data_IF_614446870197
#
_entry.id   IF_614446870197
#
_cell.length_a   1.000
_cell.length_b   1.000
_cell.length_c   1.000
_cell.angle_alpha   90.00
_cell.angle_beta   90.00
_cell.angle_gamma   90.00
#
_symmetry.space_group_name_H-M   'P 1'
#
loop_
_entity.id
_entity.type
_entity.pdbx_description
1 polymer ?
#
# COMPACT_ATOMS: atom_id res chain seq x y z
N UNK A 1 7.53 -0.72 23.09
CA UNK A 1 6.03 -1.29 22.20
C UNK A 1 6.17 -0.86 21.13
N UNK A 2 6.38 0.58 20.61
CA UNK A 2 5.91 1.55 19.38
C UNK A 2 6.93 0.63 18.40
N UNK A 3 8.40 0.32 18.28
CA UNK A 3 9.30 -0.55 17.59
C UNK A 3 9.30 -1.74 17.59
N UNK A 4 8.39 -2.54 18.46
CA UNK A 4 7.97 -3.88 18.21
C UNK A 4 6.69 -4.09 17.37
N UNK A 5 5.98 -3.17 17.72
CA UNK A 5 4.81 -2.98 16.95
C UNK A 5 5.18 -2.64 15.02
N UNK A 6 5.77 -1.86 15.15
CA UNK A 6 6.51 -1.07 14.00
C UNK A 6 7.47 -2.31 13.36
N UNK A 7 7.76 -2.91 14.02
CA UNK A 7 8.78 -4.02 13.47
C UNK A 7 7.94 -5.19 12.72
N UNK A 8 7.20 -5.58 13.89
CA UNK A 8 6.07 -6.73 13.47
C UNK A 8 5.16 -6.02 12.03
N UNK A 9 4.83 -5.66 11.94
CA UNK A 9 3.88 -5.14 10.52
C UNK A 9 5.08 -4.72 9.63
N UNK A 10 6.05 -4.18 9.59
CA UNK A 10 7.07 -4.29 8.50
C UNK A 10 7.63 -5.59 8.36
N UNK A 11 7.37 -6.68 9.07
CA UNK A 11 7.71 -7.82 8.64
C UNK A 11 7.02 -8.79 8.40
N UNK A 12 5.48 -8.48 8.94
CA UNK A 12 4.42 -8.47 8.42
C UNK A 12 3.72 -8.69 7.00
N UNK A 13 4.04 -7.07 6.78
CA UNK A 13 3.75 -6.97 5.52
C UNK A 13 4.62 -7.18 4.07
N UNK A 14 5.82 -8.01 4.40
CA UNK A 14 6.50 -8.34 3.14
C UNK A 14 5.97 -9.13 1.99
N UNK A 15 5.04 -10.07 2.82
CA UNK A 15 4.25 -10.97 1.53
C UNK A 15 2.99 -10.06 0.62
N UNK A 16 3.29 -9.13 0.89
CA UNK A 16 2.43 -7.84 0.05
C UNK A 16 2.58 -7.99 -1.22
N UNK A 17 3.91 -7.50 -1.40
CA UNK A 17 4.52 -7.41 -2.71
C UNK A 17 5.82 -8.36 -3.23
N UNK A 18 5.30 -9.59 -2.59
CA UNK A 18 6.12 -10.41 -2.82
C UNK A 18 6.58 -11.42 -3.98
N UNK A 19 5.32 -11.91 -4.94
CA UNK A 19 5.16 -11.37 -6.21
C UNK A 19 5.43 -10.59 -6.97
N UNK A 20 5.01 -9.31 -7.13
CA UNK A 20 5.60 -7.57 -7.82
C UNK A 20 7.10 -7.94 -7.82
N UNK A 21 7.78 -8.47 -7.03
CA UNK A 21 9.00 -8.47 -7.20
C UNK A 21 9.93 -9.23 -7.80
N UNK A 22 8.94 -10.56 -8.03
CA UNK A 22 10.08 -11.46 -8.92
C UNK A 22 8.67 -11.11 -10.46
N UNK A 23 7.93 -10.61 -10.36
CA UNK A 23 7.05 -10.27 -11.66
C UNK A 23 7.76 -10.79 -13.25
N UNK A 24 8.83 -10.18 -13.65
CA UNK A 24 9.36 -10.49 -14.94
C UNK A 24 9.15 -12.25 -14.56
N UNK A 25 9.86 -12.97 -14.01
CA UNK A 25 10.38 -14.35 -13.90
C UNK A 25 8.84 -15.05 -13.53
N UNK A 26 8.35 -14.29 -12.85
CA UNK A 26 6.78 -15.37 -12.94
C UNK A 26 5.33 -15.19 -14.19
N UNK A 27 5.99 -13.99 -14.95
CA UNK A 27 5.60 -13.86 -16.43
C UNK A 27 6.03 -14.38 -17.31
N UNK A 28 7.20 -15.17 -17.39
CA UNK A 28 8.42 -15.49 -17.82
C UNK A 28 7.73 -17.22 -17.78
N UNK A 29 7.77 -17.57 -16.89
CA UNK A 29 6.68 -18.61 -16.41
C UNK A 29 6.04 -19.52 -16.88
N UNK A 30 4.69 -18.42 -17.19
CA UNK A 30 3.42 -18.88 -16.96
C UNK A 30 3.29 -17.82 -18.56
N UNK A 31 4.24 -17.15 -19.19
CA UNK A 31 3.46 -16.35 -20.26
C UNK A 31 2.46 -15.21 -19.85
N UNK A 32 2.67 -14.46 -19.71
CA UNK A 32 1.68 -13.49 -18.76
C UNK A 32 2.07 -12.23 -19.85
N UNK A 33 1.09 -12.11 -19.64
CA UNK A 33 0.70 -10.31 -20.53
C UNK A 33 0.89 -9.51 -19.17
N UNK A 34 0.88 -7.92 -19.74
CA UNK A 34 1.21 -7.16 -18.39
C UNK A 34 0.54 -6.85 -17.83
N UNK A 35 -1.28 -7.10 -18.31
CA UNK A 35 -2.33 -7.16 -17.72
C UNK A 35 -2.90 -8.52 -16.79
N UNK A 36 -2.36 -9.54 -17.37
CA UNK A 36 -2.18 -10.62 -16.05
C UNK A 36 -1.46 -10.56 -15.68
N UNK A 37 0.27 -9.89 -15.34
CA UNK A 37 1.46 -9.37 -14.23
C UNK A 37 0.33 -8.43 -13.23
N UNK A 38 -0.21 -7.43 -13.63
CA UNK A 38 -1.00 -6.06 -12.89
C UNK A 38 -1.94 -7.62 -11.84
N UNK A 39 -2.71 -8.25 -12.65
CA UNK A 39 -3.75 -9.26 -11.59
C UNK A 39 -3.16 -10.19 -10.29
N UNK A 40 -1.71 -10.43 -10.63
CA UNK A 40 -1.28 -10.85 -9.21
C UNK A 40 -1.04 -9.87 -7.91
N UNK A 41 -1.44 -8.68 -8.51
CA UNK A 41 -1.33 -7.57 -7.40
C UNK A 41 -2.75 -7.08 -7.09
N UNK A 42 -3.54 -6.80 -7.62
CA UNK A 42 -4.79 -6.98 -7.66
C UNK A 42 -5.36 -7.91 -6.61
N UNK A 43 -5.55 -9.05 -7.25
CA UNK A 43 -6.37 -10.20 -6.56
C UNK A 43 -5.84 -10.02 -5.07
N UNK A 44 -4.30 -9.83 -4.58
CA UNK A 44 -4.41 -9.23 -2.85
C UNK A 44 -5.12 -7.78 -2.31
N UNK A 45 -5.53 -6.80 -3.42
CA UNK A 45 -5.98 -5.96 -2.68
C UNK A 45 -7.60 -6.10 -2.54
N UNK A 46 -8.01 -6.81 -3.45
CA UNK A 46 -9.39 -7.67 -3.65
C UNK A 46 -9.55 -8.44 -2.73
N UNK A 47 -8.42 -9.46 -2.32
CA UNK A 47 -8.30 -10.50 -1.21
C UNK A 47 -9.00 -9.43 0.50
N UNK A 48 -7.28 -8.29 0.36
CA UNK A 48 -7.87 -7.73 1.47
C UNK A 48 -9.08 -6.69 1.38
N UNK A 49 -9.72 -6.45 0.50
CA UNK A 49 -11.38 -5.96 1.02
C UNK A 49 -12.11 -6.60 1.22
N UNK A 50 -12.30 -8.01 0.59
CA UNK A 50 -13.00 -9.15 1.36
C UNK A 50 -12.40 -9.78 2.79
N UNK A 51 -11.68 -9.45 3.04
CA UNK A 51 -10.86 -9.62 4.47
C UNK A 51 -11.23 -8.89 5.75
N UNK A 52 -11.32 -7.53 5.05
CA UNK A 52 -11.06 -6.61 5.63
C UNK A 52 -13.28 -6.43 6.11
N UNK A 53 -14.19 -6.93 4.63
CA UNK A 53 -15.15 -6.35 5.19
C UNK A 53 -15.71 -7.97 5.66
N UNK A 54 -14.83 -9.32 5.73
CA UNK A 54 -15.27 -10.26 6.75
C UNK A 54 -14.83 -10.01 8.38
N UNK A 55 -13.55 -9.40 8.23
CA UNK A 55 -13.55 -8.51 9.68
C UNK A 55 -14.46 -7.93 10.11
N UNK A 56 -15.14 -6.65 9.76
CA UNK A 56 -15.96 -6.11 10.32
C UNK A 56 -17.13 -6.28 10.22
N UNK A 57 -17.48 -7.37 9.57
CA UNK A 57 -19.08 -7.87 10.10
C UNK A 57 -19.26 -8.90 10.98
N UNK A 58 -17.83 -9.69 10.80
CA UNK A 58 -17.51 -10.63 11.99
C UNK A 58 -17.61 -10.12 13.86
N UNK A 59 -17.06 -8.38 13.56
CA UNK A 59 -16.44 -8.10 14.58
C UNK A 59 -15.37 -8.48 14.97
N UNK A 60 -14.19 -9.26 14.67
CA UNK A 60 -13.33 -10.27 14.62
C UNK A 60 -12.06 -9.04 15.59
N UNK A 61 -12.07 -8.04 15.16
CA UNK A 61 -11.33 -6.96 15.93
C UNK A 61 -11.41 -7.07 17.07
N UNK A 62 -13.03 -7.09 17.35
CA UNK A 62 -13.25 -6.71 18.99
C UNK A 62 -13.68 -8.22 20.02
N UNK A 63 -13.86 -9.06 19.08
CA UNK A 63 -13.94 -10.18 19.05
C UNK A 63 -13.07 -11.51 20.03
N UNK A 64 -11.38 -11.07 19.13
CA UNK A 64 -10.37 -11.91 18.62
C UNK A 64 -9.42 -10.87 19.62
N UNK A 65 -8.78 -11.26 20.44
CA UNK A 65 -7.52 -10.12 21.20
C UNK A 65 -6.59 -9.99 19.92
N UNK A 66 -6.06 -8.70 19.92
CA UNK A 66 -5.62 -8.41 19.25
C UNK A 66 -3.94 -8.94 18.62
N UNK A 67 -3.41 -9.71 19.36
CA UNK A 67 -2.40 -10.54 19.68
C UNK A 67 -2.25 -11.86 18.76
N UNK A 68 -3.49 -12.68 18.96
CA UNK A 68 -3.61 -13.89 18.65
C UNK A 68 -4.48 -13.33 16.85
N UNK A 69 -5.37 -12.61 16.77
CA UNK A 69 -5.56 -12.01 15.70
C UNK A 69 -4.67 -11.97 14.72
N UNK A 70 -3.39 -11.31 14.95
CA UNK A 70 -2.36 -10.31 14.22
C UNK A 70 -1.74 -12.01 13.68
N UNK A 71 -1.08 -12.61 14.86
CA UNK A 71 0.14 -13.71 14.71
C UNK A 71 -1.00 -14.76 13.99
N UNK A 72 -1.80 -15.35 14.20
CA UNK A 72 -3.00 -16.15 13.44
C UNK A 72 -2.98 -16.16 11.90
N UNK A 73 -2.92 -14.83 11.50
CA UNK A 73 -3.16 -14.05 10.44
C UNK A 73 -1.79 -14.04 9.69
N UNK A 74 -0.90 -13.42 10.39
CA UNK A 74 0.69 -13.54 9.53
C UNK A 74 1.09 -14.96 9.61
N UNK A 75 0.84 -15.94 10.08
CA UNK A 75 1.35 -17.06 10.01
C UNK A 75 0.42 -17.67 8.31
N UNK A 76 -1.06 -17.52 8.51
CA UNK A 76 -1.90 -18.07 7.51
C UNK A 76 -1.30 -17.14 6.07
N UNK A 77 -1.28 -15.90 6.38
CA UNK A 77 -0.48 -14.85 5.14
C UNK A 77 0.83 -15.73 4.75
N UNK A 78 1.40 -15.48 5.53
CA UNK A 78 2.84 -16.38 4.93
C UNK A 78 2.71 -17.96 4.50
N UNK A 79 1.81 -18.49 4.67
CA UNK A 79 1.24 -20.20 4.28
C UNK A 79 0.84 -19.75 2.84
N UNK A 80 -0.03 -18.94 2.74
CA UNK A 80 -0.68 -18.47 1.19
C UNK A 80 -0.04 -17.95 0.62
N UNK A 81 0.76 -16.82 1.01
CA UNK A 81 1.92 -16.88 -0.18
C UNK A 81 3.04 -17.50 -0.57
N UNK A 82 3.57 -18.87 0.34
CA UNK A 82 4.28 -19.78 -0.14
C UNK A 82 4.06 -20.61 -1.03
N UNK A 83 2.74 -21.09 -0.85
CA UNK A 83 2.17 -21.56 -1.79
C UNK A 83 2.14 -21.05 -3.31
N UNK A 84 2.14 -20.16 -3.75
CA UNK A 84 2.49 -19.59 -4.96
C UNK A 84 3.52 -20.86 -5.77
N UNK A 85 4.62 -20.85 -4.52
CA UNK A 85 5.81 -21.47 -5.08
C UNK A 85 5.29 -23.35 -5.64
N UNK A 86 3.64 -23.50 -4.99
CA UNK A 86 3.31 -24.86 -5.80
C UNK A 86 2.37 -24.66 -6.44
N UNK A 87 1.92 -23.48 -6.96
CA UNK A 87 1.41 -23.37 -7.95
C UNK A 87 1.10 -24.17 -9.24
N UNK A 88 0.53 -24.77 -10.10
CA UNK A 88 0.43 -25.58 -10.82
C UNK A 88 0.58 -24.90 -11.82
N UNK A 89 -0.14 -23.32 -11.99
CA UNK A 89 -0.23 -22.46 -13.12
C UNK A 89 -0.71 -21.08 -12.60
N UNK A 90 -1.05 -20.42 -13.63
CA UNK A 90 -1.01 -18.94 -13.13
C UNK A 90 -2.60 -18.86 -12.09
N UNK A 91 -3.70 -19.07 -12.62
CA UNK A 91 -4.89 -19.35 -11.64
C UNK A 91 -4.92 -19.54 -10.38
N UNK A 92 -4.36 -20.96 -9.97
CA UNK A 92 -3.80 -21.63 -8.36
C UNK A 92 -3.22 -20.18 -7.93
N UNK A 93 -1.90 -19.84 -8.57
CA UNK A 93 -0.80 -18.06 -8.20
C UNK A 93 -1.89 -17.53 -7.46
N UNK A 94 -2.85 -17.13 -8.44
CA UNK A 94 -4.25 -15.84 -8.21
C UNK A 94 -5.11 -16.19 -6.86
N UNK A 95 -5.26 -17.54 -6.68
CA UNK A 95 -6.10 -17.72 -5.66
C UNK A 95 -5.55 -17.87 -4.27
N UNK A 96 -4.21 -17.91 -4.29
CA UNK A 96 -3.02 -18.10 -3.21
C UNK A 96 -2.66 -16.46 -3.11
N UNK A 97 -2.68 -15.77 -3.94
CA UNK A 97 -2.75 -14.00 -3.78
C UNK A 97 -3.43 -13.55 -2.84
N UNK A 98 -4.86 -14.02 -3.16
CA UNK A 98 -6.20 -13.49 -2.45
C UNK A 98 -6.07 -14.02 -1.48
N UNK A 99 -5.94 -15.04 -1.21
CA UNK A 99 -5.76 -15.95 0.08
C UNK A 99 -4.97 -14.87 0.98
N UNK A 100 -3.62 -14.72 0.69
CA UNK A 100 -2.84 -13.51 1.08
C UNK A 100 -3.21 -12.19 1.03
N UNK A 101 -3.98 -11.94 0.69
CA UNK A 101 -4.14 -10.36 0.72
C UNK A 101 -5.68 -10.41 1.69
N UNK A 102 -6.69 -11.70 1.41
CA UNK A 102 -7.73 -11.83 2.77
C UNK A 102 -7.28 -12.42 4.63
N UNK A 103 -6.10 -12.63 4.35
CA UNK A 103 -5.22 -13.04 6.28
C UNK A 103 -4.22 -11.44 6.25
N UNK A 104 -4.20 -10.89 5.14
CA UNK A 104 -3.02 -9.82 5.65
C UNK A 104 -4.12 -8.65 6.07
N UNK A 105 -5.56 -8.58 5.89
CA UNK A 105 -6.63 -7.76 6.56
C UNK A 105 -6.72 -8.21 8.35
N UNK A 106 -5.96 -9.24 8.79
CA UNK A 106 -5.75 -9.39 9.63
C UNK A 106 -4.50 -8.70 10.40
N UNK A 107 -3.53 -8.18 9.85
CA UNK A 107 -2.37 -7.95 10.31
C UNK A 107 -2.39 -6.44 9.94
N UNK A 108 -2.29 -5.84 9.19
CA UNK A 108 -2.29 -4.78 9.35
C UNK A 108 -3.40 -3.33 10.22
N UNK A 109 -4.65 -3.93 10.26
CA UNK A 109 -6.01 -3.42 11.31
C UNK A 109 -5.58 -3.31 12.92
N UNK A 110 -5.24 -5.30 12.97
CA UNK A 110 -4.76 -4.84 14.01
C UNK A 110 -3.94 -4.83 15.07
N UNK A 111 -2.23 -4.22 13.72
CA UNK A 111 -1.05 -3.40 14.50
C UNK A 111 -1.80 -2.02 15.12
N UNK A 112 -2.24 -1.01 14.03
CA UNK A 112 -3.39 0.10 14.41
C UNK A 112 -3.81 0.28 15.53
N UNK A 113 -4.56 -1.47 15.73
CA UNK A 113 -5.17 -1.13 17.30
C UNK A 113 -3.85 -1.38 18.22
N UNK A 114 -3.51 -1.97 17.89
CA UNK A 114 -2.49 -2.31 19.01
C UNK A 114 -1.26 -1.07 19.43
N UNK A 115 -1.33 -0.48 18.12
CA UNK A 115 -0.57 1.11 18.55
C UNK A 115 -1.85 2.13 19.53
N UNK A 116 -2.59 2.12 18.83
CA UNK A 116 -3.94 3.20 19.50
C UNK A 116 -4.30 2.98 20.53
N UNK A 117 -3.79 1.45 21.38
CA UNK A 117 -3.92 1.38 23.09
C UNK A 117 -2.63 1.27 24.04
N UNK A 118 -1.59 1.76 22.91
CA UNK A 118 -0.36 2.30 23.80
C UNK A 118 -0.55 3.62 24.24
N UNK A 119 -0.82 4.19 22.37
CA UNK A 119 0.03 5.32 22.59
C UNK A 119 -1.76 6.75 22.55
N UNK A 120 -2.31 7.13 23.44
CA UNK A 120 -3.32 8.04 23.85
C UNK A 120 -2.99 9.59 23.06
N UNK A 121 -1.43 9.59 24.02
CA UNK A 121 -0.81 10.88 23.31
C UNK A 121 0.10 10.94 22.13
N UNK A 122 0.44 11.44 21.82
CA UNK A 122 1.14 11.44 20.18
C UNK A 122 0.92 10.90 19.32
N UNK A 123 -0.73 10.23 19.10
CA UNK A 123 -1.24 8.83 18.69
C UNK A 123 -0.95 9.22 17.15
N UNK A 124 -0.94 10.32 16.31
CA UNK A 124 -0.90 10.66 15.30
C UNK A 124 1.01 9.87 14.73
N UNK A 125 2.19 10.65 15.93
CA UNK A 125 3.00 9.90 15.44
C UNK A 125 3.48 8.31 15.30
N UNK A 126 2.73 7.73 16.64
CA UNK A 126 2.87 6.33 16.49
C UNK A 126 2.01 5.69 15.50
N UNK A 127 0.62 5.98 15.09
CA UNK A 127 0.28 5.57 13.55
C UNK A 127 0.95 5.79 11.99
N UNK A 128 1.81 7.32 12.52
CA UNK A 128 2.63 7.63 10.94
C UNK A 128 4.02 6.41 11.49
N UNK A 129 4.28 6.33 12.34
CA UNK A 129 5.44 5.39 12.43
C UNK A 129 4.94 3.76 12.16
N UNK A 130 3.73 3.32 12.10
CA UNK A 130 3.32 1.97 12.22
C UNK A 130 3.23 2.15 10.46
N UNK A 131 2.28 2.75 10.02
CA UNK A 131 1.91 3.04 8.38
C UNK A 131 3.31 3.04 7.81
N UNK A 132 4.57 4.15 8.03
CA UNK A 132 5.68 3.75 7.45
C UNK A 132 6.40 2.62 7.47
N UNK A 133 5.94 1.83 8.75
CA UNK A 133 6.94 0.46 8.75
C UNK A 133 6.41 -0.84 7.44
N UNK A 134 4.40 -0.23 7.46
CA UNK A 134 3.76 -1.09 6.36
C UNK A 134 4.74 -0.56 5.08
N UNK A 135 4.82 0.19 4.77
CA UNK A 135 5.72 0.64 3.37
C UNK A 135 6.99 0.35 3.06
N UNK A 136 8.15 0.53 4.07
CA UNK A 136 8.82 -0.20 4.40
C UNK A 136 8.80 -1.72 3.79
N UNK A 137 7.79 -2.76 4.84
CA UNK A 137 7.13 -3.69 4.16
C UNK A 137 6.93 -4.28 3.25
N UNK A 138 6.11 -3.50 2.56
CA UNK A 138 5.72 -3.85 1.46
C UNK A 138 6.70 -3.84 0.36
N UNK A 139 7.90 -2.89 0.38
CA UNK A 139 9.13 -2.69 -0.20
C UNK A 139 10.15 -3.51 -0.18
N UNK A 140 10.06 -4.99 0.80
CA UNK A 140 11.51 -5.41 0.71
C UNK A 140 11.17 -6.58 0.50
N UNK A 141 10.58 -7.32 0.06
CA UNK A 141 10.79 -8.52 -1.64
C UNK A 141 11.73 -8.01 -2.55
N UNK A 142 11.61 -6.39 -2.81
CA UNK A 142 12.64 -5.91 -3.87
C UNK A 142 13.75 -5.77 -3.10
N UNK A 143 14.43 -5.72 -2.01
CA UNK A 143 15.49 -5.36 -1.46
C UNK A 143 15.91 -6.84 -1.14
N UNK A 144 15.11 -8.34 -0.95
CA UNK A 144 15.66 -9.48 -0.90
C UNK A 144 15.66 -10.24 -2.28
N UNK A 145 15.17 -9.36 -3.48
CA UNK A 145 15.26 -9.70 -5.47
C UNK A 145 16.61 -8.83 -5.14
N UNK A 146 16.96 -7.69 -4.98
CA UNK A 146 18.15 -7.28 -5.54
C UNK A 146 19.77 -8.20 -4.70
N UNK A 147 19.65 -9.15 -3.84
CA UNK A 147 20.29 -9.87 -4.03
C UNK A 147 21.19 -10.56 -4.60
N UNK A 148 22.26 -10.94 -4.80
CA UNK A 148 22.79 -11.71 -6.09
C UNK A 148 21.93 -13.22 -5.30
N UNK A 149 21.68 -14.14 -6.57
CA UNK A 149 21.29 -15.03 -6.69
C UNK A 149 19.96 -15.34 -6.16
N UNK A 150 19.63 -14.14 -5.90
CA UNK A 150 17.61 -14.51 -5.74
C UNK A 150 16.59 -14.04 -6.32
N UNK A 151 15.87 -15.67 -6.57
CA UNK A 151 15.15 -15.61 -7.61
C UNK A 151 13.71 -15.74 -6.98
N UNK A 152 12.80 -16.06 -7.58
CA UNK A 152 11.36 -16.93 -7.20
C UNK A 152 11.48 -17.24 -5.73
N UNK A 153 12.02 -18.43 -5.94
CA UNK A 153 12.12 -18.91 -4.64
C UNK A 153 12.41 -18.47 -3.25
N UNK A 154 13.71 -17.75 -3.27
CA UNK A 154 14.39 -17.06 -2.33
C UNK A 154 13.47 -15.71 -1.72
N UNK A 155 12.84 -14.69 -2.76
CA UNK A 155 12.00 -13.85 -2.47
C UNK A 155 10.38 -14.34 -1.97
N UNK A 156 10.31 -15.36 -2.38
CA UNK A 156 9.02 -15.76 -1.92
C UNK A 156 9.07 -16.41 -0.16
N UNK A 157 10.44 -17.39 -0.38
CA UNK A 157 10.65 -17.98 0.78
C UNK A 157 10.91 -17.07 2.41
N UNK A 158 11.96 -16.21 1.75
CA UNK A 158 12.18 -14.78 3.06
C UNK A 158 10.84 -14.14 3.10
N UNK A 159 10.17 -13.72 2.23
CA UNK A 159 8.84 -13.06 2.94
C UNK A 159 8.36 -13.70 3.38
N UNK A 160 7.93 -14.97 2.84
CA UNK A 160 7.04 -15.92 3.86
C UNK A 160 7.49 -15.69 4.92
N UNK A 161 8.88 -16.17 5.27
CA UNK A 161 9.80 -16.23 7.05
C UNK A 161 9.98 -14.76 7.31
N UNK A 162 9.86 -13.83 6.88
CA UNK A 162 9.16 -12.42 7.73
C UNK A 162 8.22 -12.38 8.28
N UNK A 163 7.05 -12.93 7.61
CA UNK A 163 5.66 -12.68 8.15
C UNK A 163 5.31 -13.69 8.99
N UNK A 164 6.29 -14.79 9.37
CA UNK A 164 6.07 -16.18 10.47
C UNK A 164 7.01 -15.43 11.61
N UNK A 165 8.30 -14.42 11.26
CA UNK A 165 9.14 -13.84 12.38
C UNK A 165 8.12 -13.09 13.15
N UNK A 166 7.19 -11.92 12.38
CA UNK A 166 6.16 -11.10 12.55
C UNK A 166 5.20 -11.76 13.78
N UNK A 167 4.53 -12.96 13.17
CA UNK A 167 3.21 -13.58 14.13
C UNK A 167 4.40 -14.09 15.47
N UNK A 168 5.39 -14.80 15.30
CA UNK A 168 6.35 -15.15 16.60
C UNK A 168 6.24 -14.27 17.79
N UNK A 169 7.24 -12.88 17.04
CA UNK A 169 7.49 -11.42 17.79
C UNK A 169 6.53 -10.94 18.57
N UNK A 170 5.46 -11.10 17.80
CA UNK A 170 4.00 -9.92 18.50
C UNK A 170 3.66 -11.48 19.29
N UNK A 171 3.18 -12.66 19.25
CA UNK A 171 2.83 -13.58 19.74
C UNK A 171 3.82 -13.98 21.28
N UNK A 172 4.83 -13.63 21.51
CA UNK A 172 5.72 -13.80 22.47
C UNK A 172 6.04 -12.22 22.93
N UNK A 173 6.07 -11.40 22.04
CA UNK A 173 5.89 -10.04 23.26
C UNK A 173 5.26 -8.98 23.33
N UNK A 174 4.50 -9.10 22.54
CA UNK A 174 3.03 -8.06 22.38
C UNK A 174 2.38 -8.45 23.84
N UNK A 175 1.52 -7.18 24.65
CA UNK A 175 1.03 -7.04 25.29
C UNK A 175 -0.40 -6.09 25.58
N UNK A 176 -1.58 -6.04 25.75
CA UNK A 176 -2.34 -5.49 25.46
C UNK A 176 -1.92 -3.74 25.92
N UNK A 177 -2.13 -2.52 25.34
CA UNK A 177 -1.91 -1.47 25.70
C UNK A 177 -2.63 -1.07 27.11
N UNK A 178 -2.11 0.12 27.86
CA UNK A 178 -3.15 0.73 29.08
C UNK A 178 -4.29 1.17 28.81
N UNK A 179 -4.32 1.74 27.25
CA UNK A 179 -5.80 2.57 26.84
C UNK A 179 -7.07 1.73 26.51
N UNK A 180 -7.81 1.89 26.78
CA UNK A 180 -9.49 1.09 26.59
C UNK A 180 -9.44 1.76 24.86
N UNK A 181 -9.81 0.26 23.72
CA UNK A 181 -9.84 0.50 22.51
C UNK A 181 -11.19 1.01 22.55
N UNK A 182 -11.90 2.19 22.38
CA UNK A 182 -13.44 2.02 22.02
C UNK A 182 -13.75 1.66 20.93
N UNK A 183 -14.95 0.17 20.99
CA UNK A 183 -15.32 -0.29 19.98
C UNK A 183 -16.32 0.57 18.89
N UNK A 184 -15.64 -0.07 17.82
CA UNK A 184 -16.49 0.59 16.63
C UNK A 184 -16.66 -0.31 15.73
N UNK A 185 -17.72 -0.81 16.09
CA UNK A 185 -18.31 -2.01 15.17
C UNK A 185 -18.66 -1.52 13.60
N UNK A 186 -18.98 -1.92 12.78
CA UNK A 186 -19.15 -2.09 11.64
C UNK A 186 -21.05 -2.65 11.54
N UNK A 187 -22.10 -1.13 11.50
CA UNK A 187 -22.99 -1.26 10.78
C UNK A 187 -23.77 -1.12 9.78
N UNK A 188 -23.95 -2.13 8.91
CA UNK A 188 -24.76 -2.11 7.94
C UNK A 188 -25.78 -0.92 7.77
N UNK A 189 -26.98 -0.98 8.78
CA UNK A 189 -27.70 -0.09 8.51
C UNK A 189 -27.45 1.56 8.29
N UNK A 190 -26.37 1.76 8.59
CA UNK A 190 -25.53 3.29 8.68
C UNK A 190 -24.80 3.43 7.50
N UNK A 191 -24.75 2.37 6.74
CA UNK A 191 -23.99 2.37 5.28
C UNK A 191 -24.70 3.64 4.38
N UNK A 192 -26.23 3.71 4.26
CA UNK A 192 -27.31 4.43 3.77
C UNK A 192 -26.73 6.05 4.10
N UNK A 193 -27.18 6.06 5.45
CA UNK A 193 -26.64 7.76 6.27
C UNK A 193 -25.09 8.21 5.61
N UNK A 194 -24.38 7.50 6.41
CA UNK A 194 -22.58 7.51 6.00
C UNK A 194 -22.73 7.93 4.73
N UNK A 195 -23.08 7.45 3.28
CA UNK A 195 -22.70 7.27 2.13
C UNK A 195 -23.92 8.58 1.74
N UNK A 196 -25.06 8.94 2.53
CA UNK A 196 -25.31 10.55 2.08
C UNK A 196 -25.28 11.47 2.73
N UNK A 197 -24.05 11.57 4.00
CA UNK A 197 -23.41 12.72 4.57
C UNK A 197 -22.61 13.48 2.96
N UNK A 198 -22.44 14.98 2.85
CA UNK A 198 -21.87 15.23 2.23
C UNK A 198 -20.64 15.45 2.22
N UNK A 199 -20.25 15.87 3.67
CA UNK A 199 -18.92 15.75 4.34
C UNK A 199 -17.61 14.85 4.48
N UNK A 200 -18.81 13.66 4.43
CA UNK A 200 -17.77 12.10 4.14
C UNK A 200 -18.00 11.91 2.66
N UNK A 201 -18.92 12.05 1.92
CA UNK A 201 -18.31 12.05 0.26
C UNK A 201 -17.08 12.75 -0.38
N UNK A 202 -16.67 14.11 0.41
CA UNK A 202 -15.86 14.75 0.29
C UNK A 202 -14.59 14.28 0.48
N UNK A 203 -14.25 13.83 1.29
CA UNK A 203 -13.17 12.80 2.31
C UNK A 203 -13.32 11.49 1.59
N UNK A 204 -14.14 11.01 1.35
CA UNK A 204 -14.57 9.70 0.66
C UNK A 204 -13.30 10.14 -1.07
N UNK A 205 -14.10 11.26 -1.65
CA UNK A 205 -13.71 11.17 -3.09
C UNK A 205 -12.54 11.73 -2.89
N UNK A 206 -11.55 12.67 -2.05
CA UNK A 206 -10.52 13.07 -2.00
C UNK A 206 -9.31 11.28 -1.21
N UNK A 207 -9.90 10.68 -0.70
CA UNK A 207 -9.55 8.98 -0.34
C UNK A 207 -9.09 8.61 -1.81
N UNK A 208 -9.96 8.36 -2.13
CA UNK A 208 -10.60 7.51 -3.80
C UNK A 208 -9.31 8.05 -4.50
N UNK A 209 -9.18 9.27 -4.64
CA UNK A 209 -8.43 9.90 -5.97
C UNK A 209 -6.65 9.37 -5.46
N UNK A 210 -6.58 9.58 -3.79
CA UNK A 210 -4.67 9.20 -3.34
C UNK A 210 -4.84 7.82 -3.74
N UNK A 211 -6.47 6.86 -3.56
CA UNK A 211 -6.29 5.46 -3.91
C UNK A 211 -5.93 4.94 -5.14
N UNK A 212 -6.41 5.80 -6.14
CA UNK A 212 -5.76 5.95 -7.93
C UNK A 212 -4.49 5.82 -8.24
N UNK A 213 -3.68 6.67 -7.28
CA UNK A 213 -2.66 6.52 -7.49
C UNK A 213 -1.70 6.11 -7.29
N UNK A 214 -1.57 5.95 -6.05
CA UNK A 214 -0.79 5.50 -4.78
C UNK A 214 -0.37 3.76 -5.28
N UNK A 215 -1.03 2.87 -5.25
CA UNK A 215 -0.73 1.69 -5.62
C UNK A 215 -0.33 1.17 -7.15
N UNK A 216 -1.16 1.80 -8.25
CA UNK A 216 -0.75 1.70 -9.49
C UNK A 216 0.55 2.38 -9.39
N UNK A 217 1.34 3.53 -8.83
CA UNK A 217 2.56 4.03 -9.08
C UNK A 217 3.37 2.75 -8.25
N UNK A 218 3.39 2.42 -6.94
CA UNK A 218 4.11 1.59 -7.12
C UNK A 218 4.22 -0.13 -7.70
N UNK A 219 3.25 -0.34 -7.82
CA UNK A 219 2.72 -1.53 -8.67
C UNK A 219 4.15 -1.53 -9.50
N UNK A 220 3.75 -0.53 -10.42
CA UNK A 220 4.30 -0.29 -11.84
C UNK A 220 5.78 0.31 -11.98
N UNK A 221 6.36 0.97 -10.60
CA UNK A 221 7.80 1.21 -10.58
C UNK A 221 8.81 1.05 -11.41
N UNK A 222 8.62 -0.45 -10.57
CA UNK A 222 9.92 -1.63 -11.31
C UNK A 222 10.25 -1.82 -13.28
N UNK A 223 8.42 -1.86 -13.17
CA UNK A 223 8.46 -1.98 -15.06
C UNK A 223 8.46 -0.85 -15.73
N UNK A 224 8.72 0.50 -14.91
CA UNK A 224 8.86 1.69 -15.48
C UNK A 224 10.59 1.92 -15.25
N UNK A 225 11.18 1.93 -14.43
CA UNK A 225 12.58 1.98 -13.70
C UNK A 225 13.17 0.73 -14.86
N UNK A 226 12.74 -0.07 -14.81
CA UNK A 226 13.31 -1.26 -16.49
C UNK A 226 13.22 -0.87 -17.66
N UNK A 227 11.60 -0.23 -17.92
CA UNK A 227 11.94 0.72 -19.35
C UNK A 227 12.81 1.68 -19.52
N UNK A 228 12.61 2.66 -18.79
CA UNK A 228 13.39 3.37 -18.68
C UNK A 228 14.74 3.43 -18.73
N UNK A 229 15.70 2.50 -18.22
CA UNK A 229 16.89 1.89 -18.40
C UNK A 229 17.49 1.27 -19.25
N UNK A 230 16.25 0.50 -20.40
CA UNK A 230 16.59 0.34 -21.58
C UNK A 230 16.60 1.33 -22.60
N UNK A 231 15.78 2.24 -22.65
CA UNK A 231 15.79 3.16 -23.23
C UNK A 231 17.17 4.14 -23.49
N UNK A 232 17.45 4.42 -21.87
CA UNK A 232 18.65 5.40 -21.95
C UNK A 232 19.86 4.37 -22.57
N UNK A 233 19.76 2.82 -22.25
CA UNK A 233 20.66 1.90 -22.80
C UNK A 233 20.85 2.14 -24.54
N UNK A 234 20.01 1.89 -24.94
CA UNK A 234 19.51 2.19 -26.66
C UNK A 234 19.43 3.62 -27.28
N UNK A 235 20.26 5.10 -26.67
CA UNK A 235 20.52 5.84 -26.68
C UNK A 235 22.26 6.17 -26.42
N UNK A 236 22.79 5.25 -26.65
CA UNK A 236 24.32 4.90 -26.42
C UNK A 236 24.99 5.50 -25.25
N UNK A 237 24.09 5.34 -23.85
CA UNK A 237 24.27 5.48 -22.48
C UNK A 237 25.37 4.08 -22.53
N UNK A 238 26.29 4.09 -21.09
CA UNK A 238 26.64 2.97 -20.66
C UNK A 238 25.39 1.93 -20.25
N UNK A 239 25.77 0.77 -20.26
CA UNK A 239 24.94 -0.68 -20.44
C UNK A 239 24.12 -0.23 -18.52
N UNK A 240 22.74 -0.22 -18.73
CA UNK A 240 22.52 0.20 -17.85
C UNK A 240 22.15 -1.06 -16.30
N UNK A 241 22.11 -0.71 -14.97
CA UNK A 241 22.01 -1.61 -14.86
C UNK A 241 21.61 -2.87 -14.54
N UNK A 242 21.58 -3.90 -13.57
CA UNK A 242 21.47 -5.15 -13.78
C UNK A 242 19.70 -5.06 -13.00
N UNK A 243 19.26 -6.09 -13.27
CA UNK A 243 17.99 -6.65 -12.49
C UNK A 243 18.11 -6.23 -10.78
N UNK A 244 19.35 -6.61 -10.49
CA UNK A 244 19.22 -6.41 -9.37
C UNK A 244 19.23 -4.81 -8.34
N UNK A 245 19.99 -4.30 -9.26
CA UNK A 245 20.35 -2.35 -9.05
C UNK A 245 18.64 -1.96 -9.32
N UNK A 246 17.92 -2.91 -10.53
CA UNK A 246 17.07 -1.75 -10.67
C UNK A 246 16.09 -2.28 -9.68
N UNK A 247 15.99 -3.50 -8.74
CA UNK A 247 15.00 -4.18 -7.69
C UNK A 247 15.57 -3.22 -6.52
N UNK A 248 16.80 -2.67 -6.06
CA UNK A 248 17.40 -2.12 -5.35
C UNK A 248 16.29 -0.60 -5.19
N UNK A 249 16.88 -0.09 -6.65
CA UNK A 249 16.06 1.33 -6.82
C UNK A 249 14.73 1.20 -6.31
N UNK A 250 13.88 -0.18 -7.08
CA UNK A 250 12.48 0.01 -6.69
C UNK A 250 11.81 0.30 -5.40
N UNK A 251 12.78 -0.40 -4.05
CA UNK A 251 12.33 -0.62 -3.12
C UNK A 251 13.05 0.94 -2.10
N UNK A 252 14.02 1.39 -2.75
CA UNK A 252 14.87 2.33 -2.16
C UNK A 252 13.48 3.36 -2.35
N UNK A 253 12.76 3.54 -3.63
CA UNK A 253 12.01 4.71 -3.70
C UNK A 253 10.28 4.41 -3.29
N UNK A 254 10.20 3.04 -2.48
CA UNK A 254 8.86 2.86 -2.77
C UNK A 254 9.18 3.10 -0.62
N UNK A 255 10.38 3.01 -0.13
CA UNK A 255 10.87 2.44 1.40
C UNK A 255 11.03 4.53 2.22
N UNK A 256 11.46 5.11 0.54
CA UNK A 256 11.07 6.28 1.24
C UNK A 256 9.87 7.21 1.62
N UNK A 257 8.90 6.73 0.91
CA UNK A 257 7.29 6.72 0.89
C UNK A 257 7.48 6.86 2.80
N UNK A 258 7.91 5.67 3.69
CA UNK A 258 7.63 6.23 4.58
C UNK A 258 8.37 7.50 5.37
N UNK A 259 9.06 8.07 4.96
CA UNK A 259 9.38 9.64 5.33
C UNK A 259 8.31 10.72 5.19
N UNK A 260 7.51 10.23 3.95
CA UNK A 260 5.77 10.63 3.98
C UNK A 260 4.85 10.73 5.00
N UNK A 261 5.39 9.20 5.36
CA UNK A 261 3.99 9.01 6.32
C UNK A 261 4.11 9.81 7.87
N UNK A 262 5.46 9.76 8.35
CA UNK A 262 5.83 10.45 9.67
C UNK A 262 5.74 11.97 9.30
N UNK A 263 6.52 12.60 8.49
CA UNK A 263 6.33 13.93 8.22
C UNK A 263 4.81 14.54 7.85
N UNK A 264 4.20 13.63 7.07
CA UNK A 264 2.75 14.02 7.10
C UNK A 264 1.90 13.55 8.52
N UNK A 265 2.16 12.93 9.15
CA UNK A 265 1.50 12.93 10.40
C UNK A 265 1.79 14.29 11.17
N UNK A 266 3.18 14.51 11.56
CA UNK A 266 3.31 15.85 12.01
C UNK A 266 2.71 17.14 11.36
N UNK A 267 3.20 16.93 10.13
CA UNK A 267 2.46 18.29 9.70
C UNK A 267 1.27 18.71 9.29
N UNK A 268 0.63 17.59 9.57
CA UNK A 268 -1.02 17.66 9.23
C UNK A 268 -1.12 18.26 10.72
N UNK A 269 -0.95 18.07 11.93
CA UNK A 269 -1.27 19.15 13.19
C UNK A 269 -1.03 20.10 13.14
N UNK A 270 0.08 21.06 12.32
CA UNK A 270 0.55 22.20 12.48
C UNK A 270 -0.38 23.04 11.31
N UNK A 271 -0.18 22.58 9.85
CA UNK A 271 -0.77 23.69 8.47
C UNK A 271 -2.02 22.77 8.34
N UNK A 272 -2.80 21.79 8.95
CA UNK A 272 -4.22 21.78 8.70
C UNK A 272 -4.63 20.63 7.58
N UNK A 273 -4.89 19.26 8.09
CA UNK A 273 -5.02 18.05 7.28
C UNK A 273 -5.75 18.44 6.00
N UNK A 274 -6.68 19.04 5.92
CA UNK A 274 -7.26 19.57 4.39
C UNK A 274 -6.33 20.14 3.40
N UNK A 275 -5.30 20.74 3.94
CA UNK A 275 -4.12 21.60 2.95
C UNK A 275 -3.39 20.69 3.41
N UNK A 276 -2.71 19.63 4.11
CA UNK A 276 -1.77 18.41 3.33
C UNK A 276 -1.76 18.04 2.79
N UNK A 277 -2.86 17.81 3.00
CA UNK A 277 -3.70 16.55 2.00
C UNK A 277 -3.75 16.93 -0.34
N UNK A 278 -4.03 18.33 0.20
CA UNK A 278 -4.07 19.00 -1.38
C UNK A 278 -2.91 19.66 -1.54
N UNK A 279 -1.26 19.70 -0.80
CA UNK A 279 -0.36 20.10 -1.06
C UNK A 279 0.54 18.91 -1.60
N UNK A 280 0.31 17.66 -0.71
CA UNK A 280 0.47 16.30 -0.84
C UNK A 280 0.48 15.75 -2.04
N UNK A 281 -1.18 15.78 -3.01
CA UNK A 281 -1.79 15.49 -3.93
C UNK A 281 -1.17 16.24 -4.90
N UNK A 282 -1.04 17.72 -4.79
CA UNK A 282 -0.39 18.36 -5.88
C UNK A 282 0.94 18.29 -6.39
N UNK A 283 1.71 17.87 -5.36
CA UNK A 283 3.19 17.43 -5.93
C UNK A 283 3.20 16.12 -5.92
N UNK A 284 2.44 15.25 -5.57
CA UNK A 284 2.41 14.03 -6.38
C UNK A 284 1.67 13.90 -7.79
N UNK A 285 0.19 14.42 -8.06
CA UNK A 285 0.29 14.76 -9.40
C UNK A 285 1.09 15.06 -9.92
N UNK A 286 2.19 16.46 -10.16
CA UNK A 286 3.21 17.19 -10.46
C UNK A 286 4.09 15.73 -11.02
N UNK A 287 4.62 15.31 -9.89
CA UNK A 287 5.54 14.18 -9.99
C UNK A 287 5.04 13.09 -11.71
N UNK A 288 3.77 12.73 -11.13
CA UNK A 288 3.15 12.01 -12.38
C UNK A 288 3.64 12.56 -13.95
N UNK A 289 3.21 14.05 -13.70
CA UNK A 289 3.00 14.30 -14.84
C UNK A 289 4.77 14.61 -15.71
N UNK A 290 5.61 14.76 -14.86
CA UNK A 290 6.90 15.27 -15.46
C UNK A 290 7.64 13.79 -15.49
N UNK A 291 7.22 12.96 -15.47
CA UNK A 291 7.56 11.28 -15.65
C UNK A 291 8.40 11.36 -17.22
N UNK A 292 7.54 12.08 -17.96
CA UNK A 292 7.94 11.76 -19.38
C UNK A 292 8.90 12.31 -19.64
N UNK A 293 9.65 13.26 -19.03
CA UNK A 293 10.53 14.71 -19.06
C UNK A 293 11.52 13.48 -18.60
N UNK A 294 12.23 12.49 -18.09
CA UNK A 294 12.79 12.27 -17.05
C UNK A 294 12.93 10.92 -17.76
N UNK A 295 12.30 10.43 -18.47
CA UNK A 295 11.91 8.93 -19.45
C UNK A 295 13.33 8.76 -19.84
N UNK A 296 14.28 7.45 -19.82
CA UNK A 296 15.14 7.76 -20.55
C UNK A 296 16.90 8.37 -20.11
N UNK A 297 16.35 8.84 -19.13
CA UNK A 297 17.43 9.89 -18.76
C UNK A 297 18.24 8.83 -17.80
N UNK A 298 19.70 9.23 -17.05
CA UNK A 298 19.88 8.71 -16.33
C UNK A 298 19.40 8.65 -15.04
N UNK A 299 19.55 7.80 -14.18
CA UNK A 299 19.29 6.94 -12.76
C UNK A 299 18.78 8.49 -12.30
N UNK A 300 20.15 9.16 -12.01
CA UNK A 300 20.70 9.89 -11.06
C UNK A 300 19.55 11.60 -11.38
N UNK A 301 18.72 11.52 -12.12
CA UNK A 301 17.61 12.53 -12.71
C UNK A 301 16.23 12.12 -12.30
N UNK A 302 15.90 10.37 -12.52
CA UNK A 302 14.73 10.00 -12.81
C UNK A 302 14.90 9.26 -11.28
N UNK A 303 15.25 9.16 -10.28
CA UNK A 303 15.30 8.35 -8.90
C UNK A 303 14.83 9.46 -8.07
N UNK A 304 15.59 10.71 -8.29
CA UNK A 304 15.02 11.75 -7.24
C UNK A 304 13.40 11.96 -7.51
N UNK A 305 12.89 12.14 -8.43
CA UNK A 305 12.00 12.61 -8.83
C UNK A 305 10.91 11.50 -8.70
N UNK A 306 11.16 10.01 -8.86
CA UNK A 306 10.32 8.69 -8.15
C UNK A 306 10.27 8.97 -6.19
N UNK A 307 11.22 9.16 -5.62
CA UNK A 307 11.69 9.37 -4.39
C UNK A 307 10.58 10.44 -3.70
N UNK A 308 10.47 11.78 -4.62
CA UNK A 308 9.55 12.77 -4.10
C UNK A 308 8.12 12.32 -4.50
N UNK A 309 8.04 11.86 -5.01
CA UNK A 309 6.99 11.09 -5.64
C UNK A 309 6.16 10.43 -4.57
N UNK A 310 7.14 9.26 -4.32
CA UNK A 310 7.18 8.27 -3.20
C UNK A 310 6.63 9.06 -1.86
N UNK A 311 7.79 10.13 -1.74
CA UNK A 311 6.91 10.54 -0.20
C UNK A 311 6.01 11.30 -0.55
N UNK A 312 5.51 11.75 -1.29
CA UNK A 312 4.45 12.81 -1.60
C UNK A 312 3.13 11.89 -1.42
N UNK A 313 2.76 11.29 -2.20
CA UNK A 313 2.07 10.34 -2.75
C UNK A 313 1.26 9.39 -1.47
N UNK A 314 2.14 8.97 -0.72
CA UNK A 314 1.51 8.60 0.86
C UNK A 314 1.49 9.75 2.00
N UNK A 315 2.25 10.62 1.83
CA UNK A 315 1.80 11.86 2.94
C UNK A 315 0.87 12.03 3.16
N UNK A 316 -0.67 11.97 2.88
CA UNK A 316 -2.11 12.29 2.66
C UNK A 316 -2.82 11.35 3.25
N UNK A 317 -2.42 9.96 3.63
CA UNK A 317 -3.12 8.54 3.40
C UNK A 317 -3.64 8.50 4.86
N UNK A 318 -2.97 9.01 6.19
CA UNK A 318 -3.07 8.62 7.19
C UNK A 318 -4.22 9.80 7.67
N UNK A 319 -4.11 10.78 6.74
CA UNK A 319 -4.67 12.31 7.16
C UNK A 319 -6.88 11.75 6.90
N UNK A 320 -6.77 11.17 5.75
CA UNK A 320 -7.98 10.65 5.26
C UNK A 320 -8.90 10.27 6.25
N UNK A 321 -8.40 9.40 7.30
CA UNK A 321 -9.02 8.41 8.12
C UNK A 321 -9.17 9.36 9.43
N UNK A 322 -8.27 10.16 9.86
CA UNK A 322 -8.34 11.18 11.02
C UNK A 322 -9.43 12.13 10.18
N UNK A 323 -9.37 12.43 8.96
CA UNK A 323 -10.83 12.90 8.48
C UNK A 323 -11.94 13.04 8.94
N UNK A 324 -12.30 11.25 8.25
CA UNK A 324 -13.66 10.45 8.46
C UNK A 324 -13.85 10.97 10.00
N UNK A 325 -13.09 10.72 10.86
CA UNK A 325 -13.60 10.61 12.30
C UNK A 325 -13.65 12.05 12.93
N UNK A 326 -13.68 12.87 12.03
CA UNK A 326 -14.01 14.35 12.58
C UNK A 326 -15.46 14.93 11.37
N UNK A 327 -16.10 14.31 10.56
CA UNK A 327 -17.06 14.59 9.69
C UNK A 327 -18.00 13.61 9.77
N UNK A 328 -17.98 12.07 10.76
CA UNK A 328 -18.65 11.34 10.58
C UNK A 328 -19.05 11.49 11.77
N UNK A 329 -20.51 11.02 12.38
CA UNK A 329 -21.00 11.08 14.19
C UNK A 329 -20.27 9.78 14.33
N UNK A 330 -19.71 9.97 15.81
CA UNK A 330 -18.93 8.88 16.86
C UNK A 330 -19.53 7.28 16.49
N UNK A 331 -20.88 6.95 16.52
CA UNK A 331 -21.70 5.73 16.15
C UNK A 331 -21.10 4.98 14.73
N UNK A 332 -20.69 6.04 13.79
CA UNK A 332 -21.07 5.65 12.52
C UNK A 332 -19.54 5.47 12.23
N UNK A 333 -18.11 5.80 12.81
CA UNK A 333 -17.07 5.97 12.41
C UNK A 333 -16.60 4.68 11.62
N UNK A 334 -16.68 3.72 12.70
CA UNK A 334 -16.42 2.28 12.15
C UNK A 334 -17.08 1.63 10.57
N UNK A 335 -17.88 1.95 10.64
CA UNK A 335 -18.83 1.74 8.87
C UNK A 335 -17.96 2.44 8.40
N UNK A 336 -17.88 3.96 8.46
CA UNK A 336 -17.03 5.02 7.28
C UNK A 336 -15.86 4.38 7.37
N UNK A 337 -15.17 4.19 8.40
CA UNK A 337 -13.82 3.97 7.90
C UNK A 337 -13.54 2.61 6.65
N UNK A 338 -14.51 1.71 7.15
CA UNK A 338 -14.28 0.12 6.32
C UNK A 338 -14.72 0.62 4.77
N UNK A 339 -15.97 1.46 4.79
CA UNK A 339 -16.19 1.82 3.13
C UNK A 339 -15.47 2.82 3.11
N UNK A 340 -14.88 3.70 3.43
CA UNK A 340 -13.59 4.48 3.17
C UNK A 340 -12.49 3.28 2.58
N UNK A 341 -11.98 2.32 3.24
CA UNK A 341 -10.98 1.91 3.14
C UNK A 341 -11.31 0.78 1.67
N UNK A 342 -12.57 0.01 1.64
CA UNK A 342 -12.96 -1.00 0.83
C UNK A 342 -13.14 -0.77 -0.90
N UNK A 343 -13.75 0.90 -0.74
CA UNK A 343 -14.01 1.54 -1.55
C UNK A 343 -12.53 2.05 -2.50
N UNK A 344 -11.81 2.37 -1.46
CA UNK A 344 -10.73 2.95 -1.94
C UNK A 344 -9.36 1.55 -2.62
N UNK A 345 -9.69 0.78 -2.10
CA UNK A 345 -8.90 -0.79 -2.37
C UNK A 345 -9.61 -1.42 -3.78
N UNK A 346 -10.67 -1.23 -3.71
CA UNK A 346 -11.34 -1.50 -5.07
C UNK A 346 -11.10 -0.60 -6.51
N UNK A 347 -11.12 0.81 -6.07
CA UNK A 347 -10.61 1.67 -7.09
C UNK A 347 -9.38 1.62 -7.90
N UNK A 348 -8.15 0.88 -6.32
CA UNK A 348 -7.16 0.84 -7.49
C UNK A 348 -6.60 0.05 -8.69
N UNK A 349 -7.83 -1.66 -8.84
CA UNK A 349 -7.77 -2.23 -9.27
C UNK A 349 -8.00 -1.79 -10.90
N UNK A 350 -8.79 -0.58 -10.82
CA UNK A 350 -8.86 0.04 -12.27
C UNK A 350 -7.60 1.03 -12.80
N UNK A 351 -6.68 1.40 -12.02
CA UNK A 351 -5.57 2.11 -12.05
C UNK A 351 -4.31 1.37 -12.59
N UNK A 352 -3.85 -0.41 -12.03
CA UNK A 352 -3.65 -0.72 -11.49
C UNK A 352 -3.74 -1.52 -13.21
N UNK A 353 -4.82 -2.07 -13.74
CA UNK A 353 -5.04 -2.13 -14.84
C UNK A 353 -4.79 -1.30 -16.23
N UNK A 354 -5.28 0.22 -15.74
CA UNK A 354 -5.20 1.02 -16.87
C UNK A 354 -3.45 1.04 -17.38
N UNK A 355 -2.42 1.05 -16.44
CA UNK A 355 -1.45 1.59 -16.54
C UNK A 355 -0.32 0.40 -17.74
N UNK A 356 -0.92 -0.33 -17.92
CA UNK A 356 -0.40 -1.48 -18.45
C UNK A 356 -0.78 -1.22 -19.92
N UNK A 357 -1.98 -0.73 -19.96
CA UNK A 357 -3.01 -0.52 -21.25
C UNK A 357 -2.22 0.44 -21.79
N UNK A 358 -2.10 1.55 -20.94
CA UNK A 358 -1.68 2.55 -21.62
C UNK A 358 0.10 2.75 -21.87
N UNK A 359 0.68 1.27 -21.34
CA UNK A 359 1.97 1.49 -21.80
C UNK A 359 2.23 0.59 -22.82
N UNK A 360 1.45 -0.35 -22.92
CA UNK A 360 1.33 -0.80 -24.48
C UNK A 360 0.82 -0.10 -25.61
N UNK A 361 -0.27 1.07 -25.27
CA UNK A 361 -0.31 1.96 -26.51
C UNK A 361 0.26 3.04 -26.68
N UNK A 362 1.25 3.24 -25.51
CA UNK A 362 1.48 4.84 -25.81
C UNK A 362 2.99 4.52 -25.15
N UNK A 363 3.27 3.55 -24.79
CA UNK A 363 4.80 3.21 -24.18
C UNK A 363 4.93 3.67 -22.97
N UNK A 364 5.58 3.40 -22.35
CA UNK A 364 6.01 3.41 -20.67
C UNK A 364 6.78 5.16 -20.53
N UNK A 365 6.93 5.44 -21.31
CA UNK A 365 7.02 7.07 -21.11
C UNK A 365 6.16 7.86 -20.51
N UNK A 366 4.28 7.46 -21.11
CA UNK A 366 3.53 7.89 -20.54
C UNK A 366 2.65 7.34 -20.22
N UNK A 367 3.12 5.73 -19.97
CA UNK A 367 2.07 5.56 -18.82
C UNK A 367 1.51 5.97 -17.58
N UNK A 368 2.40 6.77 -16.63
CA UNK A 368 2.12 7.25 -15.36
C UNK A 368 1.52 8.68 -15.40
N UNK A 369 1.67 9.83 -16.41
CA UNK A 369 1.06 11.01 -16.74
C UNK A 369 -0.63 10.74 -16.13
N UNK A 370 -1.05 9.38 -16.38
CA UNK A 370 -2.45 9.32 -16.41
C UNK A 370 -2.96 9.03 -14.72
N UNK A 371 -2.12 8.89 -13.73
CA UNK A 371 -2.31 8.63 -12.44
C UNK A 371 -2.51 10.24 -11.94
N UNK A 372 -2.25 10.84 -12.50
CA UNK A 372 -2.43 12.03 -12.30
C UNK A 372 -4.12 12.67 -12.16
N UNK A 373 -4.78 11.79 -12.91
CA UNK A 373 -6.31 12.01 -12.63
C UNK A 373 -6.76 11.83 -11.14
N UNK A 374 -6.16 10.91 -10.89
CA UNK A 374 -6.68 10.55 -9.05
C UNK A 374 -6.46 11.57 -8.13
N UNK A 375 -5.02 12.40 -7.99
CA UNK A 375 -4.36 14.19 -7.26
C UNK A 375 -5.72 14.87 -7.75
N UNK A 376 -5.92 14.96 -8.99
CA UNK A 376 -6.84 16.20 -9.35
C UNK A 376 -8.37 16.28 -9.34
N UNK A 377 -9.14 14.59 -9.51
CA UNK A 377 -9.99 14.74 -8.59
C UNK A 377 -10.07 14.63 -7.10
N UNK A 378 -9.24 13.94 -6.27
CA UNK A 378 -9.04 13.66 -4.78
C UNK A 378 -9.39 15.29 -4.56
N UNK A 379 -8.01 16.17 -5.09
CA UNK A 379 -8.26 17.72 -4.92
C UNK A 379 -9.50 18.66 -5.08
N UNK A 380 -10.20 18.21 -6.22
CA UNK A 380 -11.76 18.65 -6.21
C UNK A 380 -12.76 18.26 -5.51
N UNK A 381 -12.37 17.23 -5.05
CA UNK A 381 -13.17 17.11 -4.33
C UNK A 381 -12.85 17.09 -2.11
N UNK A 382 -11.65 17.66 -1.95
CA UNK A 382 -11.45 17.16 -0.92
C UNK A 382 -11.45 19.22 -0.58
N UNK A 383 -11.03 19.88 -1.32
CA UNK A 383 -10.99 21.27 -1.07
C UNK A 383 -12.29 22.09 -0.25
N UNK A 384 -13.35 21.28 -1.13
CA UNK A 384 -14.79 21.84 -0.82
C UNK A 384 -15.12 21.61 1.17
N UNK A 385 -14.11 20.81 1.42
CA UNK A 385 -14.73 20.17 3.12
C UNK A 385 -14.47 21.57 4.04
N UNK A 386 -14.97 22.05 4.49
CA UNK A 386 -15.30 23.33 5.85
C UNK A 386 -14.92 22.26 6.53
N UNK A 387 -13.58 22.38 6.91
CA UNK A 387 -13.03 21.71 8.64
C UNK A 387 -12.96 22.67 9.67
#
# INVERSE_FOLDING_TARGET
MLALIALAELLGMSVWFAANAVAPQLAARWTLSPSNTGWLSTVVQLGFVVGTALAALLNLADVVPARTYFSASAVAAAAANALVLAAPGYRTALLCRALTGVCLAGVYPPAMKMAATWFSSRRGLAIGVVVGALTIGKALPFLIHALPGAGVVQVVLASSGTALAAAVLIALRYSDGPAPFSRRPFDLALVGSVLRDVRYRQVLGGYSGHMLELYACWIWIPSFLAASAAAHADAGAAPAFGAGWLAFLSFVVMAMGAIGCVLGGELADRVGYVRLVVVAMTVSGTCALLTPLVFGRSPFVLVPLLVVWSIAVIADSAQFSTLVTRVVEPHAIGTALTLQTSIGFLLTSVTVQLVPVVATYAGWRYAFPVLALGPALGIAAIRRLRA
#
